data_IF_752631992045
#
_entry.id   IF_752631992045
#
_cell.length_a   1.000
_cell.length_b   1.000
_cell.length_c   1.000
_cell.angle_alpha   90.00
_cell.angle_beta   90.00
_cell.angle_gamma   90.00
#
_symmetry.space_group_name_H-M   'P 1'
#
loop_
_entity.id
_entity.type
_entity.pdbx_description
1 polymer ?
#
# COMPACT_ATOMS: atom_id res chain seq x y z
N UNK A 1 5.96 13.78 -19.21
CA UNK A 1 5.27 14.46 -18.28
C UNK A 1 5.93 14.23 -16.67
N UNK A 2 5.96 15.82 -16.20
CA UNK A 2 6.77 15.52 -15.16
C UNK A 2 5.46 15.70 -13.71
N UNK A 3 5.18 14.15 -12.94
CA UNK A 3 4.44 14.09 -11.52
C UNK A 3 5.16 14.49 -10.22
N UNK A 4 4.53 15.81 -9.91
CA UNK A 4 4.89 16.82 -8.82
C UNK A 4 3.53 16.26 -7.92
N UNK A 5 4.40 16.19 -6.25
CA UNK A 5 3.69 16.05 -5.17
C UNK A 5 3.58 17.12 -4.50
N UNK A 6 4.73 18.39 -4.58
CA UNK A 6 5.03 19.30 -3.99
C UNK A 6 4.19 20.25 -2.96
N UNK A 7 4.41 20.38 -1.96
CA UNK A 7 3.06 20.80 -0.95
C UNK A 7 2.11 19.86 -0.69
N UNK A 8 2.02 18.59 -0.93
CA UNK A 8 1.26 17.48 -0.27
C UNK A 8 2.11 17.10 1.04
N UNK A 9 0.72 16.07 1.52
CA UNK A 9 1.39 15.50 2.79
C UNK A 9 0.72 14.04 2.88
N UNK A 10 1.84 12.80 3.12
CA UNK A 10 1.47 11.70 2.45
C UNK A 10 1.56 10.41 3.94
N UNK A 11 0.87 9.58 4.50
CA UNK A 11 0.79 8.27 5.28
C UNK A 11 0.76 7.29 4.27
N UNK A 12 2.19 6.30 4.44
CA UNK A 12 2.56 5.40 3.67
C UNK A 12 2.71 4.07 4.92
N UNK A 13 1.31 3.27 5.27
CA UNK A 13 1.47 2.36 6.11
C UNK A 13 2.03 0.94 4.79
N UNK A 14 3.20 -0.16 6.07
CA UNK A 14 4.24 -0.33 5.53
C UNK A 14 5.23 -0.14 4.81
N UNK A 15 6.11 1.14 5.19
CA UNK A 15 6.76 1.83 4.42
C UNK A 15 8.10 1.94 4.38
N UNK A 16 8.74 0.79 5.26
CA UNK A 16 10.11 0.74 5.86
C UNK A 16 10.65 -0.09 4.98
N UNK A 17 9.87 -0.79 4.14
CA UNK A 17 10.97 -2.23 2.98
C UNK A 17 9.51 -2.27 1.99
N UNK A 18 10.60 -2.94 1.00
CA UNK A 18 9.52 -3.15 -0.41
C UNK A 18 9.14 -2.32 -0.84
N UNK A 19 7.64 -2.92 -1.74
CA UNK A 19 6.44 -2.07 -1.96
C UNK A 19 6.27 -0.51 -1.39
N UNK A 20 6.21 -0.66 -0.27
CA UNK A 20 5.63 0.88 0.78
C UNK A 20 6.64 1.56 0.71
N UNK A 21 8.46 1.23 0.89
CA UNK A 21 9.42 1.89 1.00
C UNK A 21 9.72 2.89 -0.46
N UNK A 22 9.45 1.94 -1.43
CA UNK A 22 9.45 2.41 -2.73
C UNK A 22 8.38 3.35 -3.03
N UNK A 23 7.07 3.60 -2.44
CA UNK A 23 6.31 4.27 -2.74
C UNK A 23 6.59 5.65 -2.21
N UNK A 24 7.18 5.15 -0.70
CA UNK A 24 7.47 6.40 0.42
C UNK A 24 8.59 7.10 -0.51
N UNK A 25 9.79 6.80 -0.87
CA UNK A 25 11.08 7.20 -1.89
C UNK A 25 10.52 8.14 -2.91
N UNK A 26 9.74 7.29 -3.72
CA UNK A 26 9.01 7.99 -4.96
C UNK A 26 8.13 9.02 -4.64
N UNK A 27 7.43 9.36 -3.52
CA UNK A 27 6.59 10.60 -3.37
C UNK A 27 7.20 11.27 -2.33
N UNK A 28 8.60 11.27 -1.92
CA UNK A 28 9.58 12.15 -1.44
C UNK A 28 10.74 13.22 -2.18
N UNK A 29 10.62 12.15 -3.42
CA UNK A 29 11.45 12.21 -4.75
C UNK A 29 10.72 13.50 -5.46
N UNK A 30 9.47 13.03 -5.27
CA UNK A 30 8.30 13.83 -5.86
C UNK A 30 8.08 15.18 -5.52
N UNK A 31 8.40 15.56 -4.26
CA UNK A 31 8.25 16.80 -3.42
C UNK A 31 6.98 16.77 -2.50
N UNK A 32 6.40 15.58 -1.98
CA UNK A 32 5.28 15.08 -0.85
C UNK A 32 6.42 15.28 0.46
N UNK A 33 5.69 16.07 1.42
CA UNK A 33 6.53 15.09 2.77
C UNK A 33 6.16 14.02 3.40
N UNK A 34 6.53 12.98 3.80
CA UNK A 34 5.95 11.97 3.86
C UNK A 34 6.06 10.96 5.47
N UNK A 35 5.51 10.64 5.66
CA UNK A 35 5.13 9.32 6.81
C UNK A 35 5.40 8.10 6.83
N UNK A 36 6.53 7.33 7.56
CA UNK A 36 6.47 6.08 7.14
C UNK A 36 6.11 5.16 8.03
N UNK A 37 4.66 4.61 8.48
CA UNK A 37 4.35 3.77 9.12
C UNK A 37 4.71 2.23 9.40
N UNK A 38 5.37 1.68 10.62
CA UNK A 38 5.70 0.49 10.75
C UNK A 38 6.14 0.12 11.88
N UNK A 39 6.10 -1.31 12.01
CA UNK A 39 6.49 -1.80 13.44
C UNK A 39 7.80 -1.81 14.25
N UNK A 40 8.78 -2.06 13.40
CA UNK A 40 10.40 -2.11 13.71
C UNK A 40 11.00 -0.64 13.94
N UNK A 41 11.29 -0.30 14.86
CA UNK A 41 12.00 1.34 14.75
C UNK A 41 12.98 1.29 13.65
N UNK A 42 14.00 0.29 14.33
CA UNK A 42 15.35 0.37 13.15
C UNK A 42 15.09 0.13 12.00
N UNK A 43 14.40 -0.78 11.28
CA UNK A 43 14.37 -0.71 9.94
C UNK A 43 12.99 0.42 9.36
N UNK A 44 12.33 1.79 10.10
CA UNK A 44 11.87 2.77 10.14
C UNK A 44 13.34 3.88 9.95
N UNK A 45 13.75 3.59 11.10
CA UNK A 45 14.99 4.89 10.88
C UNK A 45 16.17 4.98 9.45
N UNK A 46 16.56 2.89 8.79
CA UNK A 46 16.98 3.57 7.92
C UNK A 46 16.35 3.68 6.81
N UNK A 47 14.92 3.35 6.72
CA UNK A 47 14.36 3.94 5.55
C UNK A 47 14.03 5.48 5.28
N UNK A 48 13.97 5.90 6.70
CA UNK A 48 13.75 7.15 6.77
C UNK A 48 15.44 7.89 6.35
N UNK A 49 16.56 7.66 6.70
CA UNK A 49 17.84 8.05 6.91
C UNK A 49 17.90 7.55 5.00
N UNK A 50 17.81 6.17 4.44
CA UNK A 50 17.93 6.39 2.96
C UNK A 50 17.29 7.35 2.30
N UNK A 51 15.82 7.24 2.06
CA UNK A 51 14.88 8.00 1.66
C UNK A 51 15.27 10.17 2.09
N UNK A 52 15.92 10.50 2.59
CA UNK A 52 16.60 12.02 3.05
C UNK A 52 17.62 11.72 2.36
N UNK A 53 18.63 11.06 2.18
CA UNK A 53 19.70 10.90 0.90
C UNK A 53 19.58 11.30 -0.30
N UNK A 54 17.89 11.10 -1.17
CA UNK A 54 17.62 11.31 -2.16
C UNK A 54 16.67 12.34 -2.49
N UNK A 55 15.68 12.60 -1.39
CA UNK A 55 14.51 13.88 -1.76
C UNK A 55 14.74 14.55 -0.42
N UNK A 56 14.37 15.87 -1.04
CA UNK A 56 14.59 17.76 -0.29
C UNK A 56 13.33 17.30 0.70
N UNK A 57 12.27 16.67 0.78
CA UNK A 57 11.23 16.83 1.20
C UNK A 57 11.25 16.51 3.03
N UNK A 58 10.28 16.75 3.93
CA UNK A 58 10.10 16.09 5.38
C UNK A 58 9.80 14.81 5.00
N UNK A 59 10.54 13.85 5.92
CA UNK A 59 10.17 12.38 6.33
C UNK A 59 10.33 11.79 7.35
N UNK A 60 9.00 11.60 7.98
CA UNK A 60 8.99 11.15 9.37
C UNK A 60 8.94 9.09 9.52
N UNK A 61 9.77 8.82 10.43
CA UNK A 61 9.00 7.82 10.78
C UNK A 61 8.38 7.46 12.30
N UNK A 62 7.11 6.66 11.55
CA UNK A 62 6.46 6.25 12.82
C UNK A 62 5.90 4.91 13.40
N UNK A 63 6.48 4.40 14.65
CA UNK A 63 6.48 2.70 15.22
C UNK A 63 5.11 2.74 15.00
N UNK A 64 4.19 1.63 14.74
CA UNK A 64 2.64 1.27 15.04
C UNK A 64 2.34 -0.20 14.29
N UNK A 65 1.75 -0.67 14.88
CA UNK A 65 1.05 -1.74 14.74
C UNK A 65 -0.48 -1.36 14.17
N UNK A 66 -0.21 -1.48 12.63
CA UNK A 66 -1.78 -0.84 11.80
C UNK A 66 -2.51 -1.92 12.66
N UNK A 67 -2.71 -2.93 13.07
CA UNK A 67 -3.61 -4.15 13.75
C UNK A 67 -4.19 -3.79 14.86
N UNK A 68 -3.59 -2.18 15.40
CA UNK A 68 -4.18 -2.05 16.90
C UNK A 68 -4.82 -0.05 16.18
N UNK A 69 -6.15 -0.20 16.89
CA UNK A 69 -6.95 1.23 16.56
C UNK A 69 -5.65 2.58 17.05
N UNK A 70 -5.13 1.78 18.24
CA UNK A 70 -4.59 3.44 19.06
C UNK A 70 -3.57 3.54 18.72
N UNK A 71 -2.60 2.65 17.84
CA UNK A 71 -1.37 2.91 16.93
C UNK A 71 -1.61 3.74 16.18
N UNK A 72 -2.97 3.59 14.97
CA UNK A 72 -3.10 3.83 13.65
C UNK A 72 -3.39 5.81 14.31
N UNK A 73 -4.27 6.16 15.18
CA UNK A 73 -4.67 6.90 16.18
C UNK A 73 -3.48 7.96 16.11
N UNK A 74 -2.18 7.49 16.92
CA UNK A 74 -1.38 7.91 17.26
C UNK A 74 -0.06 8.58 15.88
N UNK A 75 -0.33 7.05 14.80
CA UNK A 75 0.30 7.35 13.41
C UNK A 75 -0.28 8.59 12.58
N UNK A 76 -1.39 8.82 12.47
CA UNK A 76 -1.68 10.20 12.15
C UNK A 76 -1.66 11.71 13.00
N UNK A 77 -2.13 11.29 14.48
CA UNK A 77 -1.36 12.35 14.80
C UNK A 77 -0.34 13.10 15.28
N UNK A 78 0.64 12.45 14.80
CA UNK A 78 2.20 12.38 14.88
C UNK A 78 2.74 13.40 13.38
N UNK A 79 1.83 12.80 12.51
CA UNK A 79 1.68 12.80 10.93
C UNK A 79 0.99 14.39 11.06
N UNK A 80 0.29 14.31 12.02
CA UNK A 80 -0.74 16.01 11.51
C UNK A 80 0.35 17.02 12.66
N UNK A 81 1.20 16.61 13.51
CA UNK A 81 1.95 17.82 14.78
C UNK A 81 2.61 17.79 13.29
N UNK A 82 3.75 16.82 12.59
CA UNK A 82 4.45 17.48 11.74
C UNK A 82 4.38 18.06 10.75
N UNK A 83 3.26 17.68 10.30
CA UNK A 83 2.84 18.45 8.24
C UNK A 83 1.56 19.08 8.41
N UNK A 84 1.05 19.50 10.00
CA UNK A 84 -0.12 19.99 9.54
C UNK A 84 -1.74 19.83 8.96
N UNK A 85 -1.18 18.63 8.28
CA UNK A 85 -2.39 18.25 7.16
C UNK A 85 -1.76 16.57 6.95
N UNK A 86 -3.06 16.13 6.08
CA UNK A 86 -2.83 14.76 5.30
C UNK A 86 -3.21 14.69 4.08
N UNK A 87 -3.15 14.83 3.35
CA UNK A 87 -3.28 14.71 1.63
C UNK A 87 -3.27 13.21 1.03
N UNK A 88 -2.52 12.20 1.52
CA UNK A 88 -2.18 11.23 0.66
C UNK A 88 -2.09 10.12 1.89
N UNK A 89 -3.31 8.73 1.54
CA UNK A 89 -2.60 7.99 2.04
C UNK A 89 -2.95 6.65 1.34
N UNK A 90 -1.09 5.88 1.83
CA UNK A 90 -1.24 4.53 1.26
C UNK A 90 -1.59 3.32 1.97
N UNK A 91 -2.39 2.88 2.10
CA UNK A 91 -2.73 1.40 2.79
C UNK A 91 -2.33 0.48 2.30
N UNK A 92 -0.88 0.10 2.63
CA UNK A 92 -0.15 -0.97 2.39
C UNK A 92 0.22 -1.94 3.03
N UNK A 93 0.37 -1.54 4.20
CA UNK A 93 0.52 -3.06 5.27
C UNK A 93 -0.16 -4.08 5.21
N UNK A 94 0.56 -4.72 5.63
CA UNK A 94 -0.34 -6.24 5.33
C UNK A 94 0.90 -7.41 4.70
N UNK A 95 0.64 -8.55 5.45
CA UNK A 95 1.62 -9.82 4.69
C UNK A 95 0.51 -11.42 4.33
N UNK A 96 1.05 -11.60 3.18
CA UNK A 96 -0.14 -13.18 3.09
C UNK A 96 0.24 -13.96 3.82
N UNK A 97 -1.32 -14.26 4.53
CA UNK A 97 -1.72 -16.14 5.21
C UNK A 97 -2.13 -16.80 4.53
N UNK A 98 -2.22 -16.60 3.17
CA UNK A 98 -2.96 -17.44 2.10
C UNK A 98 -2.55 -19.16 2.35
N UNK A 99 -3.25 -19.75 2.62
CA UNK A 99 -2.85 -21.31 3.22
C UNK A 99 -5.25 -22.18 2.28
N UNK A 100 -4.22 -23.44 2.56
CA UNK A 100 -5.67 -24.15 2.47
C UNK A 100 -7.20 -23.64 3.35
N UNK A 101 -8.15 -24.31 2.78
CA UNK A 101 -9.01 -24.04 3.44
C UNK A 101 -9.36 -24.20 5.32
N UNK A 102 -9.18 -25.66 5.10
CA UNK A 102 -8.63 -26.15 6.02
C UNK A 102 -7.83 -26.38 7.03
N UNK A 103 -6.93 -25.18 7.02
CA UNK A 103 -6.40 -24.76 7.76
C UNK A 103 -6.86 -23.22 8.50
N UNK A 104 -7.81 -22.49 8.15
CA UNK A 104 -8.05 -21.59 8.27
C UNK A 104 -8.55 -21.60 9.57
N UNK A 105 -8.29 -20.48 10.48
CA UNK A 105 -9.28 -20.31 11.69
C UNK A 105 -9.87 -19.65 11.87
N UNK A 106 -10.53 -19.00 12.76
CA UNK A 106 -11.34 -17.86 12.98
C UNK A 106 -10.56 -16.37 13.16
N UNK A 107 -9.44 -16.60 14.38
CA UNK A 107 -8.37 -16.13 14.77
C UNK A 107 -7.34 -15.49 13.84
N UNK A 108 -6.90 -16.54 12.32
CA UNK A 108 -6.60 -16.09 11.27
C UNK A 108 -6.76 -15.29 10.29
N UNK A 109 -8.34 -15.48 10.36
CA UNK A 109 -9.26 -14.78 9.41
C UNK A 109 -8.79 -13.17 10.28
N UNK A 110 -9.65 -13.21 11.69
CA UNK A 110 -9.90 -12.02 12.48
C UNK A 110 -8.46 -11.49 12.09
N UNK A 111 -7.35 -11.61 12.35
CA UNK A 111 -6.06 -10.63 12.69
C UNK A 111 -5.60 -10.53 10.87
N UNK A 112 -6.03 -11.55 9.68
CA UNK A 112 -5.56 -11.18 8.73
C UNK A 112 -6.42 -9.87 8.18
N UNK A 113 -8.24 -9.80 8.47
CA UNK A 113 -8.89 -8.64 8.21
C UNK A 113 -8.58 -7.11 8.35
N UNK A 114 -8.39 -7.70 10.20
CA UNK A 114 -7.88 -6.40 11.25
C UNK A 114 -7.06 -5.73 10.81
N UNK A 115 -5.88 -6.45 10.36
CA UNK A 115 -4.38 -6.05 9.64
C UNK A 115 -4.75 -4.97 8.43
N UNK A 116 -5.28 -5.64 7.29
CA UNK A 116 -5.53 -5.36 6.37
C UNK A 116 -6.92 -4.48 5.84
N UNK A 117 -7.61 -4.76 6.94
CA UNK A 117 -9.39 -3.92 6.19
C UNK A 117 -9.42 -2.82 7.33
N UNK A 118 -9.65 -3.29 8.56
CA UNK A 118 -9.72 -2.69 9.28
C UNK A 118 -9.05 -1.33 9.58
N UNK A 119 -7.07 -1.99 9.30
CA UNK A 119 -6.73 -1.16 9.09
C UNK A 119 -7.00 0.55 8.45
N UNK A 120 -7.04 -0.02 7.19
CA UNK A 120 -7.60 1.02 6.22
C UNK A 120 -8.48 1.53 6.35
N UNK A 121 -10.05 0.93 7.21
CA UNK A 121 -10.70 1.77 7.29
C UNK A 121 -10.52 2.58 8.49
N UNK A 122 -9.85 2.67 9.97
CA UNK A 122 -9.62 3.17 10.37
C UNK A 122 -8.84 4.61 10.08
N UNK A 123 -7.86 3.92 9.35
CA UNK A 123 -6.85 5.82 9.17
C UNK A 123 -7.62 6.31 8.16
N UNK A 124 -8.47 5.75 6.75
CA UNK A 124 -9.78 6.89 5.85
C UNK A 124 -10.48 7.66 6.69
N UNK A 125 -11.00 6.74 8.24
CA UNK A 125 -11.97 7.50 8.94
C UNK A 125 -11.32 9.02 9.59
N UNK A 126 -9.90 8.87 9.99
CA UNK A 126 -9.72 9.80 10.76
C UNK A 126 -9.26 11.55 9.53
N UNK A 127 -8.71 10.60 8.47
CA UNK A 127 -8.05 11.47 7.30
C UNK A 127 -9.38 12.02 6.30
N UNK A 128 -10.46 11.51 6.02
CA UNK A 128 -11.39 11.77 5.34
C UNK A 128 -12.43 13.35 5.59
N UNK A 129 -12.32 13.35 6.83
CA UNK A 129 -12.67 14.81 7.05
C UNK A 129 -12.18 15.90 6.81
N UNK A 130 -10.71 16.42 6.92
CA UNK A 130 -10.25 17.48 6.41
C UNK A 130 -9.80 17.11 5.06
N UNK A 131 -9.48 15.79 4.16
CA UNK A 131 -9.82 16.04 2.58
C UNK A 131 -11.08 16.77 2.53
N UNK A 132 -11.82 15.67 2.73
CA UNK A 132 -13.22 16.38 2.08
C UNK A 132 -13.51 18.03 2.59
N UNK A 133 -13.40 18.96 3.79
CA UNK A 133 -13.15 20.02 3.71
C UNK A 133 -12.46 20.89 2.88
N UNK A 134 -11.23 19.96 2.94
CA UNK A 134 -9.85 20.84 1.95
C UNK A 134 -10.50 20.86 0.46
N UNK A 135 -10.89 19.91 0.04
CA UNK A 135 -12.02 19.35 -1.62
C UNK A 135 -10.53 18.64 -2.20
N UNK A 136 -9.58 18.48 -1.56
CA UNK A 136 -8.75 17.41 -1.93
C UNK A 136 -8.22 16.00 -1.06
N UNK A 137 -7.75 15.41 -1.67
CA UNK A 137 -7.57 13.90 -1.16
C UNK A 137 -7.25 12.80 -2.10
N UNK A 138 -6.18 11.99 -1.61
CA UNK A 138 -5.76 10.58 -2.53
C UNK A 138 -5.68 9.60 -1.71
N UNK A 139 -6.51 8.77 -1.82
CA UNK A 139 -6.49 7.50 -1.31
C UNK A 139 -6.31 6.18 -2.06
N UNK A 140 -5.22 5.80 -1.55
CA UNK A 140 -4.68 4.22 -2.75
C UNK A 140 -4.83 2.67 -1.15
N UNK A 141 -5.41 1.87 -1.95
CA UNK A 141 -5.27 0.96 -1.14
C UNK A 141 -4.59 0.10 -1.94
N UNK A 142 -3.29 -0.98 -1.47
CA UNK A 142 -2.41 -1.61 -1.89
C UNK A 142 -3.03 -3.07 -1.97
N UNK A 143 -3.80 -3.82 -2.78
CA UNK A 143 -4.45 -5.21 -2.85
C UNK A 143 -3.22 -6.17 -3.81
N UNK A 144 -4.01 -7.05 -3.85
CA UNK A 144 -3.37 -8.16 -4.90
C UNK A 144 -4.52 -8.62 -6.04
N UNK A 145 -3.82 -9.35 -7.19
CA UNK A 145 -5.04 -9.84 -8.00
C UNK A 145 -5.88 -10.84 -7.65
N UNK A 146 -5.86 -11.11 -6.60
CA UNK A 146 -6.76 -12.03 -5.93
C UNK A 146 -7.96 -11.87 -5.23
N UNK A 147 -7.98 -10.38 -5.11
CA UNK A 147 -9.25 -9.43 -4.93
C UNK A 147 -10.17 -9.68 -5.94
N UNK A 148 -9.40 -9.60 -7.49
CA UNK A 148 -10.35 -9.68 -8.52
C UNK A 148 -10.21 -11.71 -9.14
N UNK A 149 -9.61 -11.97 -8.74
CA UNK A 149 -9.42 -13.74 -9.31
C UNK A 149 -8.87 -14.59 -7.65
N UNK A 150 -9.29 -14.79 -7.27
CA UNK A 150 -9.18 -15.51 -6.07
C UNK A 150 -8.58 -17.12 -6.47
N UNK A 151 -7.31 -17.88 -6.23
CA UNK A 151 -7.20 -19.00 -5.81
C UNK A 151 -7.11 -19.69 -5.55
N UNK A 152 -7.31 -21.36 -5.41
CA UNK A 152 -7.35 -22.20 -4.52
C UNK A 152 -5.98 -22.17 -3.38
N UNK A 153 -6.14 -22.48 -1.83
CA UNK A 153 -5.19 -22.27 -1.18
C UNK A 153 -4.88 -20.21 -0.70
N UNK A 154 -6.19 -19.79 -1.41
CA UNK A 154 -6.01 -18.06 -0.69
C UNK A 154 -6.09 -17.74 0.05
N UNK A 155 -7.25 -18.07 0.91
CA UNK A 155 -7.85 -17.65 2.02
C UNK A 155 -6.99 -17.49 3.07
N UNK A 156 -7.12 -16.55 3.79
CA UNK A 156 -7.98 -15.44 4.24
C UNK A 156 -7.55 -13.88 3.29
N UNK A 157 -6.11 -14.42 2.75
CA UNK A 157 -6.02 -13.09 1.92
C UNK A 157 -6.68 -12.47 0.59
N UNK A 158 -7.22 -13.49 -0.24
CA UNK A 158 -8.23 -12.98 -1.47
C UNK A 158 -9.35 -12.56 -0.21
N UNK A 159 -9.94 -12.69 0.67
CA UNK A 159 -10.99 -12.70 1.27
C UNK A 159 -10.81 -10.82 1.32
N UNK A 160 -10.36 -10.98 2.78
CA UNK A 160 -9.67 -9.57 2.99
C UNK A 160 -9.27 -8.46 2.04
N UNK A 161 -8.79 -8.80 0.36
CA UNK A 161 -8.36 -8.23 -0.71
C UNK A 161 -9.54 -7.51 -0.97
N UNK A 162 -10.58 -8.86 -1.62
CA UNK A 162 -11.75 -8.15 -1.92
C UNK A 162 -12.92 -7.67 -1.24
N UNK A 163 -12.97 -8.02 -0.28
CA UNK A 163 -13.53 -6.39 1.03
C UNK A 163 -12.82 -5.46 0.60
N UNK A 164 -10.99 -5.29 0.19
CA UNK A 164 -10.96 -3.96 0.27
C UNK A 164 -10.83 -3.54 -1.33
N UNK A 165 -11.82 -3.77 -2.20
CA UNK A 165 -11.76 -3.24 -3.27
C UNK A 165 -13.06 -2.89 -3.45
N UNK A 166 -14.09 -3.82 -2.75
CA UNK A 166 -15.83 -3.57 -2.81
C UNK A 166 -15.54 -1.95 -1.75
N UNK A 167 -14.59 -1.92 -0.53
CA UNK A 167 -14.46 -0.46 0.32
C UNK A 167 -14.09 0.53 -0.88
N UNK A 168 -12.72 0.21 -1.58
CA UNK A 168 -12.18 1.16 -2.57
C UNK A 168 -13.24 1.85 -3.23
N UNK A 169 -14.48 0.87 -4.06
CA UNK A 169 -15.25 1.64 -4.80
C UNK A 169 -16.57 2.36 -4.05
N UNK A 170 -17.09 1.74 -3.33
CA UNK A 170 -17.67 2.54 -2.35
C UNK A 170 -17.72 3.96 -1.88
N UNK A 171 -16.67 4.26 -1.36
CA UNK A 171 -15.63 5.42 -0.72
C UNK A 171 -15.15 6.33 -2.06
N UNK A 172 -15.29 5.65 -3.32
CA UNK A 172 -14.82 6.40 -4.67
C UNK A 172 -15.95 7.45 -4.68
N UNK A 173 -17.05 6.36 -4.62
CA UNK A 173 -18.50 7.54 -5.08
C UNK A 173 -18.76 7.89 -4.43
N UNK A 174 -18.73 8.00 -2.57
CA UNK A 174 -19.39 8.77 -1.83
C UNK A 174 -18.12 9.98 -1.66
N UNK A 175 -17.08 9.82 -1.89
CA UNK A 175 -16.34 10.87 -1.99
C UNK A 175 -15.86 11.98 -3.10
N UNK A 176 -15.96 11.28 -4.11
CA UNK A 176 -15.90 12.29 -5.52
C UNK A 176 -16.69 13.47 -5.48
N UNK A 177 -17.87 13.46 -4.95
CA UNK A 177 -18.20 15.19 -4.90
C UNK A 177 -17.40 16.20 -4.16
N UNK A 178 -16.79 15.67 -3.34
CA UNK A 178 -15.66 16.57 -2.04
C UNK A 178 -13.93 16.31 -3.08
N UNK A 179 -14.25 15.87 -4.31
CA UNK A 179 -12.60 15.79 -4.79
C UNK A 179 -11.24 14.60 -4.31
N UNK A 180 -11.97 13.70 -3.63
CA UNK A 180 -11.42 13.01 -2.60
C UNK A 180 -11.29 11.51 -3.27
N UNK A 181 -9.86 11.16 -4.08
CA UNK A 181 -10.09 10.06 -5.09
C UNK A 181 -9.65 8.93 -4.60
N UNK A 182 -10.20 7.45 -4.53
CA UNK A 182 -10.10 6.46 -3.82
C UNK A 182 -9.89 5.18 -4.58
N UNK A 183 -8.56 4.60 -5.01
CA UNK A 183 -8.17 4.18 -5.91
C UNK A 183 -7.65 2.87 -5.54
N UNK A 184 -7.61 1.56 -5.98
CA UNK A 184 -7.10 0.05 -5.67
C UNK A 184 -5.53 0.16 -6.94
N UNK A 185 -4.57 -0.41 -6.52
CA UNK A 185 -3.64 -1.33 -6.79
C UNK A 185 -3.29 -2.69 -6.66
N UNK A 186 -3.50 -3.47 -7.89
CA UNK A 186 -3.70 -4.69 -7.28
C UNK A 186 -1.93 -5.86 -7.65
N UNK A 187 -1.41 -5.99 -6.39
CA UNK A 187 -0.25 -6.23 -6.80
C UNK A 187 0.29 -7.75 -7.17
N UNK A 188 0.53 -8.07 -7.95
CA UNK A 188 1.24 -9.40 -8.91
C UNK A 188 2.42 -10.27 -8.24
N UNK A 189 3.34 -10.06 -9.03
CA UNK A 189 4.80 -10.68 -8.39
C UNK A 189 5.91 -9.60 -8.59
N UNK A 190 5.95 -8.28 -7.73
CA UNK A 190 6.76 -8.13 -7.65
C UNK A 190 7.52 -8.18 -6.69
N UNK A 191 9.35 -7.49 -6.68
CA UNK A 191 10.23 -7.68 -5.47
C UNK A 191 9.73 -6.87 -4.35
N UNK A 192 9.95 -7.78 -3.32
CA UNK A 192 9.27 -7.22 -2.17
C UNK A 192 10.09 -8.12 -0.94
N UNK A 193 10.44 -7.88 0.52
CA UNK A 193 11.01 -8.19 1.38
C UNK A 193 10.23 -9.78 2.02
N UNK A 194 9.27 -9.83 2.01
CA UNK A 194 8.07 -11.13 2.18
C UNK A 194 8.69 -12.08 0.99
N UNK A 195 8.75 -11.88 -0.16
CA UNK A 195 9.86 -13.21 -0.76
C UNK A 195 11.13 -13.22 -0.33
N UNK A 196 11.94 -12.17 -0.48
CA UNK A 196 12.87 -12.70 0.42
C UNK A 196 12.94 -13.68 1.62
N UNK A 197 11.78 -13.41 2.57
CA UNK A 197 11.78 -14.24 3.64
C UNK A 197 11.38 -15.42 3.08
N UNK A 198 10.04 -15.63 2.04
CA UNK A 198 9.60 -16.45 1.90
C UNK A 198 10.50 -17.77 0.86
N UNK A 199 12.16 -17.64 0.04
CA UNK A 199 12.99 -17.96 -0.57
C UNK A 199 13.86 -18.21 0.64
N UNK A 200 14.12 -17.47 1.99
CA UNK A 200 14.50 -17.95 2.87
C UNK A 200 14.32 -19.15 3.64
N UNK A 201 13.07 -19.61 3.57
CA UNK A 201 11.95 -20.60 4.45
C UNK A 201 11.81 -21.39 3.75
N UNK A 202 11.89 -21.49 2.46
CA UNK A 202 12.16 -22.22 1.46
C UNK A 202 13.34 -23.09 1.03
N UNK A 203 14.68 -22.54 2.00
CA UNK A 203 15.83 -22.21 1.91
C UNK A 203 16.63 -22.71 0.22
N UNK A 204 16.04 -21.68 -0.70
CA UNK A 204 16.18 -21.79 -1.80
C UNK A 204 16.82 -19.89 -2.24
N UNK A 205 18.08 -20.20 -3.11
CA UNK A 205 18.45 -18.84 -3.19
C UNK A 205 17.30 -17.83 -3.91
N UNK A 206 17.21 -16.72 -3.73
CA UNK A 206 16.11 -15.76 -4.06
C UNK A 206 16.45 -15.40 -5.70
N UNK A 207 17.31 -15.52 -6.05
CA UNK A 207 17.46 -15.60 -7.51
C UNK A 207 16.91 -16.87 -8.35
N UNK A 208 16.35 -18.17 -7.90
CA UNK A 208 15.97 -18.75 -8.51
C UNK A 208 14.95 -19.12 -8.11
N UNK A 209 14.17 -18.68 -6.84
CA UNK A 209 13.27 -18.47 -6.43
C UNK A 209 12.42 -17.32 -7.23
N UNK A 210 12.62 -16.06 -7.55
CA UNK A 210 12.37 -15.82 -8.67
C UNK A 210 12.31 -16.02 -9.70
N UNK A 211 13.07 -16.61 -10.46
CA UNK A 211 13.12 -17.28 -11.53
C UNK A 211 12.12 -18.38 -11.71
N UNK A 212 11.41 -19.08 -10.78
CA UNK A 212 10.71 -20.13 -10.94
C UNK A 212 9.02 -19.18 -11.08
N UNK A 213 9.15 -17.87 -10.63
CA UNK A 213 8.05 -17.20 -10.65
C UNK A 213 7.58 -16.00 -11.85
N UNK A 214 8.94 -15.78 -12.45
CA UNK A 214 9.04 -15.35 -13.76
C UNK A 214 8.02 -15.79 -14.93
N UNK A 215 7.87 -17.52 -14.93
CA UNK A 215 7.60 -18.53 -15.77
C UNK A 215 5.70 -18.55 -15.52
N UNK A 216 5.23 -17.30 -14.35
CA UNK A 216 3.75 -17.39 -13.83
C UNK A 216 3.08 -16.17 -14.80
N UNK A 217 4.76 -14.94 -15.36
CA UNK A 217 4.09 -13.83 -15.43
C UNK A 217 4.36 -13.38 -16.95
N UNK A 218 3.27 -13.16 -17.63
CA UNK A 218 3.58 -13.02 -19.22
C UNK A 218 4.70 -12.42 -19.54
N UNK A 219 4.52 -10.78 -19.18
CA UNK A 219 6.10 -10.33 -19.23
C UNK A 219 7.58 -10.97 -19.06
N UNK A 220 7.79 -12.37 -18.69
CA UNK A 220 8.78 -13.36 -18.39
C UNK A 220 9.79 -12.79 -17.38
N UNK A 221 9.08 -12.05 -16.48
CA UNK A 221 10.18 -11.15 -15.28
C UNK A 221 9.02 -10.94 -13.95
N UNK A 222 9.64 -10.64 -12.91
CA UNK A 222 8.83 -10.35 -11.80
C UNK A 222 9.66 -8.85 -12.18
N UNK A 223 8.28 -8.12 -11.07
CA UNK A 223 7.80 -6.85 -11.22
C UNK A 223 8.92 -6.31 -10.16
N UNK A 224 8.98 -4.72 -10.39
CA UNK A 224 10.35 -4.13 -9.39
C UNK A 224 9.26 -2.90 -9.27
N UNK A 225 9.52 -2.53 -7.40
CA UNK A 225 8.99 -2.31 -6.59
C UNK A 225 8.58 -0.96 -7.06
N UNK A 226 9.68 -0.47 -7.70
CA UNK A 226 9.58 1.47 -8.22
C UNK A 226 8.98 1.39 -9.45
N UNK A 227 8.62 0.26 -10.04
CA UNK A 227 7.35 -0.17 -11.21
C UNK A 227 5.92 0.56 -10.58
N UNK A 228 5.66 -0.28 -9.46
CA UNK A 228 4.38 -0.38 -9.00
C UNK A 228 4.45 1.25 -8.20
N UNK A 229 5.33 2.24 -7.59
CA UNK A 229 5.42 3.12 -6.88
C UNK A 229 5.06 4.38 -8.08
N UNK A 230 5.68 4.05 -9.11
CA UNK A 230 5.39 5.39 -10.11
C UNK A 230 3.94 5.37 -10.56
N UNK A 231 3.12 4.10 -10.75
CA UNK A 231 1.63 4.40 -10.94
C UNK A 231 1.00 4.85 -9.72
N UNK A 232 1.64 4.73 -8.42
CA UNK A 232 1.18 5.03 -6.97
C UNK A 232 1.53 6.24 -7.17
N UNK A 233 2.62 6.93 -7.72
CA UNK A 233 2.96 8.34 -7.67
C UNK A 233 2.06 9.34 -8.65
N UNK A 234 1.58 8.49 -9.66
CA UNK A 234 0.65 9.39 -10.74
C UNK A 234 -0.66 9.24 -10.01
N UNK A 235 -1.40 8.50 -9.18
CA UNK A 235 -2.32 8.21 -8.78
C UNK A 235 -2.58 9.20 -7.53
N UNK A 236 -1.44 9.26 -6.89
CA UNK A 236 -1.29 10.43 -6.00
C UNK A 236 -1.42 12.10 -6.28
N UNK A 237 -1.22 12.12 -7.66
CA UNK A 237 -0.91 13.36 -8.24
C UNK A 237 -2.58 13.88 -8.94
N UNK A 238 -1.91 15.37 -9.11
CA UNK A 238 -3.27 15.64 -10.01
C UNK A 238 -3.48 15.48 -11.48
N UNK A 239 -2.28 14.74 -11.66
CA UNK A 239 -2.69 14.16 -13.28
C UNK A 239 -3.74 13.10 -13.05
N UNK A 240 -3.70 12.23 -12.50
CA UNK A 240 -4.72 11.41 -12.28
C UNK A 240 -6.29 11.82 -11.98
N UNK A 241 -6.56 13.33 -11.91
CA UNK A 241 -7.58 13.72 -11.57
C UNK A 241 -9.00 13.40 -11.94
N UNK A 242 -9.01 12.91 -12.80
CA UNK A 242 -10.11 12.06 -13.42
C UNK A 242 -10.54 10.32 -13.01
N UNK A 243 -9.74 9.87 -12.13
CA UNK A 243 -9.58 8.20 -12.05
C UNK A 243 -9.96 8.33 -10.49
N UNK A 244 -11.36 7.74 -10.42
CA UNK A 244 -12.05 7.00 -9.21
C UNK A 244 -12.34 5.95 -9.30
N UNK A 245 -12.15 5.01 -8.29
CA UNK A 245 -12.90 3.87 -8.13
C UNK A 245 -11.95 3.10 -8.63
N UNK A 246 -11.29 3.15 -9.11
CA UNK A 246 -10.56 1.65 -9.93
C UNK A 246 -9.80 1.18 -9.06
N UNK A 247 -9.71 -0.78 -9.96
CA UNK A 247 -9.03 -1.27 -9.16
C UNK A 247 -7.94 -2.10 -10.27
N UNK A 248 -6.76 -1.28 -10.38
CA UNK A 248 -6.07 -1.24 -11.81
C UNK A 248 -4.66 -2.60 -11.28
N UNK A 249 -4.17 -3.71 -11.91
CA UNK A 249 -3.54 -4.13 -11.74
C UNK A 249 -1.94 -4.27 -12.54
N UNK A 250 -1.31 -4.54 -11.66
CA UNK A 250 0.00 -4.29 -11.56
C UNK A 250 1.00 -5.53 -11.37
N UNK A 251 1.20 -6.25 -12.52
CA UNK A 251 1.21 -7.23 -12.50
C UNK A 251 1.67 -8.14 -13.34
N UNK A 252 2.10 -7.54 -14.70
CA UNK A 252 2.83 -8.31 -15.68
C UNK A 252 1.96 -9.01 -16.42
N UNK A 253 0.71 -8.99 -16.56
CA UNK A 253 -0.38 -9.80 -17.45
C UNK A 253 -0.90 -10.95 -16.82
N UNK A 254 -0.59 -11.09 -15.47
CA UNK A 254 -0.15 -12.26 -14.80
C UNK A 254 -1.70 -12.41 -14.34
N UNK A 255 -2.78 -11.88 -13.72
CA UNK A 255 -4.33 -11.64 -13.85
C UNK A 255 -4.91 -11.85 -14.84
N UNK A 256 -5.70 -13.02 -14.73
CA UNK A 256 -6.86 -13.73 -15.73
C UNK A 256 -8.30 -12.96 -16.00
N UNK A 257 -7.87 -11.56 -15.16
CA UNK A 257 -9.03 -10.91 -15.53
C UNK A 257 -8.32 -9.45 -15.63
N UNK A 258 -8.95 -8.18 -16.33
CA UNK A 258 -8.68 -6.50 -16.12
C UNK A 258 -9.47 -5.99 -14.51
#
# INVERSE_FOLDING_TARGET
>A
MEISLSGRSAIVTGGSKGIGFAVATRFAQSGADVAIVARTRETIDEAVNAIKKTAKARVIGVSADVGMAADIQRAYDETMKAFGKVDIIVNNAGTSRAAPFEKLTDEILHLDIEQKLFAAVRLIRLVAPQMKERRWGRIINVLNIGAKAPRPNSMPTSLSRAAGMALTKALATEFAPHNVLVNAMLVGFIEADQHVQSAKKANVPLAEYYKAREKEVPLGRVGKAEEFANLACFLASDASGYIAGTATNVDGGRSPVV
#
